data_IF_397268029605
#
_entry.id   IF_397268029605
#
_cell.length_a   1.000
_cell.length_b   1.000
_cell.length_c   1.000
_cell.angle_alpha   90.00
_cell.angle_beta   90.00
_cell.angle_gamma   90.00
#
_symmetry.space_group_name_H-M   'P 1'
#
loop_
_entity.id
_entity.type
_entity.pdbx_description
1 polymer ?
#
# COMPACT_ATOMS: atom_id res chain seq x y z
N UNK A 1 11.05 -10.01 -15.68
CA UNK A 1 10.97 -9.09 -14.95
C UNK A 1 12.48 -7.72 -15.06
N UNK A 2 11.38 -6.68 -15.16
CA UNK A 2 11.98 -5.46 -15.14
C UNK A 2 11.90 -4.50 -13.63
N UNK A 3 13.04 -3.88 -13.56
CA UNK A 3 13.24 -3.40 -12.04
C UNK A 3 13.34 -1.56 -11.80
N UNK A 4 12.20 -0.97 -11.53
CA UNK A 4 12.10 0.62 -11.76
C UNK A 4 12.33 0.60 -10.39
N UNK A 5 13.21 1.93 -9.56
CA UNK A 5 13.02 3.06 -8.80
C UNK A 5 11.63 3.85 -9.42
N UNK A 6 10.88 4.08 -8.44
CA UNK A 6 9.64 5.11 -8.91
C UNK A 6 8.74 5.84 -7.24
N UNK A 7 8.90 6.60 -7.49
CA UNK A 7 7.95 7.43 -6.33
C UNK A 7 6.34 7.05 -6.24
N UNK A 8 6.00 7.30 -5.05
CA UNK A 8 4.81 6.95 -4.47
C UNK A 8 3.75 7.76 -5.34
N UNK A 9 4.05 8.83 -5.41
CA UNK A 9 3.04 10.10 -6.18
C UNK A 9 3.09 9.89 -7.77
N UNK A 10 4.04 9.13 -8.47
CA UNK A 10 4.23 8.85 -9.68
C UNK A 10 3.09 7.78 -10.21
N UNK A 11 2.74 7.21 -8.97
CA UNK A 11 1.55 5.44 -9.29
C UNK A 11 0.08 6.49 -9.75
N UNK A 12 -0.64 5.65 -10.46
CA UNK A 12 -2.05 6.22 -10.08
C UNK A 12 -2.96 6.01 -8.82
N UNK A 13 -3.78 6.98 -8.75
CA UNK A 13 -4.49 6.61 -7.58
C UNK A 13 -5.33 5.33 -7.16
N UNK A 14 -5.86 4.43 -7.93
CA UNK A 14 -6.11 2.90 -8.05
C UNK A 14 -4.53 2.55 -7.19
N UNK A 15 -3.17 2.39 -7.98
CA UNK A 15 -1.93 2.06 -7.23
C UNK A 15 -1.58 2.70 -5.93
N UNK A 16 -1.62 3.78 -5.57
CA UNK A 16 -1.43 4.63 -4.66
C UNK A 16 -2.35 3.95 -3.23
N UNK A 17 -3.64 3.84 -3.37
CA UNK A 17 -4.42 2.79 -2.80
C UNK A 17 -3.92 1.56 -2.30
N UNK A 18 -3.66 0.71 -3.21
CA UNK A 18 -3.29 -0.83 -2.99
C UNK A 18 -1.77 -0.67 -2.07
N UNK A 19 -1.03 -0.35 -3.24
CA UNK A 19 0.42 0.09 -2.29
C UNK A 19 0.83 0.41 -1.33
N UNK A 20 -0.76 1.30 -0.41
CA UNK A 20 -0.45 1.80 0.36
C UNK A 20 -0.90 1.16 1.58
N UNK A 21 -2.52 0.72 1.32
CA UNK A 21 -3.07 -0.50 1.64
C UNK A 21 -1.95 -1.91 2.33
N UNK A 22 -1.16 -2.05 1.64
CA UNK A 22 -0.16 -3.06 1.25
C UNK A 22 1.27 -2.90 2.61
N UNK A 23 1.46 -1.24 2.24
CA UNK A 23 2.33 -0.79 3.07
C UNK A 23 1.81 -0.81 4.90
N UNK A 24 1.14 -0.17 4.83
CA UNK A 24 0.27 -0.36 6.87
C UNK A 24 0.53 -2.03 6.91
N UNK A 25 -0.50 -2.34 6.04
CA UNK A 25 -0.75 -4.25 6.78
C UNK A 25 0.68 -4.78 6.82
N UNK A 26 1.85 -4.05 5.79
CA UNK A 26 3.56 -5.02 6.35
C UNK A 26 3.80 -5.76 5.41
N UNK A 27 2.70 -5.73 3.94
CA UNK A 27 2.76 -7.17 3.14
C UNK A 27 4.09 -6.37 2.19
N UNK A 28 4.53 -5.32 1.99
CA UNK A 28 5.45 -5.01 0.99
C UNK A 28 6.98 -4.95 2.12
N UNK A 29 7.77 -5.79 0.84
CA UNK A 29 8.88 -6.24 1.77
C UNK A 29 9.81 -4.84 1.77
N UNK A 30 10.66 -5.21 2.61
CA UNK A 30 11.78 -3.79 2.97
C UNK A 30 12.83 -4.03 2.13
N UNK A 31 13.36 -3.11 1.38
CA UNK A 31 15.08 -2.91 0.57
C UNK A 31 15.34 -1.46 1.42
N UNK A 32 16.93 -2.01 0.86
CA UNK A 32 17.53 -0.76 0.58
C UNK A 32 18.26 -0.39 -0.84
N UNK A 33 18.44 0.55 -1.22
CA UNK A 33 18.58 0.68 -3.18
C UNK A 33 19.23 2.01 -3.18
N UNK A 34 19.89 2.22 -4.35
CA UNK A 34 20.51 3.94 -3.94
C UNK A 34 19.40 4.51 -4.87
N UNK A 35 19.35 5.90 -4.14
CA UNK A 35 18.43 6.78 -4.88
C UNK A 35 18.74 8.47 -4.42
N UNK A 36 18.90 9.41 -5.39
CA UNK A 36 19.17 10.43 -5.23
C UNK A 36 20.45 10.87 -4.33
N UNK A 37 21.83 10.33 -5.05
CA UNK A 37 22.74 9.82 -4.42
C UNK A 37 23.12 9.44 -3.13
N UNK A 38 21.92 9.23 -2.31
CA UNK A 38 22.05 8.33 -1.26
C UNK A 38 21.58 6.83 -1.52
N UNK A 39 21.51 6.11 -0.40
CA UNK A 39 20.99 4.64 -0.06
C UNK A 39 19.76 5.54 0.75
N UNK A 40 18.77 4.51 -0.01
CA UNK A 40 17.58 5.43 0.56
C UNK A 40 16.77 3.77 1.24
N UNK A 41 15.75 3.81 1.89
CA UNK A 41 14.56 2.65 2.39
C UNK A 41 14.06 2.58 1.60
N UNK A 42 13.22 1.47 1.19
CA UNK A 42 12.20 1.81 0.78
C UNK A 42 11.07 0.15 0.27
N UNK A 43 10.57 0.19 -0.51
CA UNK A 43 9.28 -1.33 0.08
C UNK A 43 9.49 -1.71 -1.73
N UNK A 44 9.22 -3.17 -1.88
CA UNK A 44 9.08 -3.56 -3.06
C UNK A 44 7.61 -3.78 -3.41
N UNK A 45 7.07 -3.26 -4.82
CA UNK A 45 5.70 -3.57 -5.13
C UNK A 45 5.97 -4.44 -6.48
N UNK A 46 5.38 -5.42 -6.57
CA UNK A 46 5.66 -6.04 -8.18
C UNK A 46 3.65 -5.95 -9.05
N UNK A 47 4.23 -5.54 -9.66
CA UNK A 47 2.67 -5.79 -10.64
C UNK A 47 3.68 -5.67 -12.10
N UNK A 48 2.41 -6.63 -12.90
CA UNK A 48 2.95 -6.48 -14.37
C UNK A 48 4.15 -7.01 -14.80
N UNK A 49 4.71 -7.67 -14.14
CA UNK A 49 6.06 -8.75 -14.39
C UNK A 49 7.29 -7.11 -13.95
N UNK A 50 6.72 -6.50 -13.58
CA UNK A 50 7.43 -4.89 -13.12
C UNK A 50 7.76 -5.28 -11.20
N UNK A 51 8.99 -4.76 -11.25
CA UNK A 51 9.27 -4.80 -9.88
C UNK A 51 9.66 -3.19 -9.53
N UNK A 52 8.64 -3.11 -8.92
CA UNK A 52 9.09 -1.00 -8.55
C UNK A 52 9.60 -0.98 -6.88
N UNK A 53 10.68 -0.19 -6.86
CA UNK A 53 11.59 0.24 -5.67
C UNK A 53 10.83 1.65 -5.39
N UNK A 54 10.23 1.43 -4.23
CA UNK A 54 9.34 2.42 -4.06
C UNK A 54 9.93 3.58 -2.51
N UNK A 55 10.47 4.55 -2.38
CA UNK A 55 11.08 5.00 -1.49
C UNK A 55 10.13 5.37 -0.52
N UNK A 56 10.39 4.86 0.96
CA UNK A 56 9.68 5.58 2.04
C UNK A 56 8.86 6.36 2.27
N UNK A 57 10.35 7.90 1.96
CA UNK A 57 9.42 8.93 2.28
C UNK A 57 8.53 9.52 1.49
N UNK A 58 8.51 8.86 0.07
CA UNK A 58 7.48 9.37 -0.79
C UNK A 58 5.70 8.81 -0.21
N UNK A 59 5.86 7.46 0.45
CA UNK A 59 4.69 7.38 0.57
C UNK A 59 4.30 7.89 1.66
N UNK A 60 5.48 8.40 3.02
CA UNK A 60 5.39 9.00 4.39
C UNK A 60 4.19 10.81 3.85
N UNK A 61 5.14 11.00 2.76
CA UNK A 61 4.75 12.79 2.35
C UNK A 61 3.52 12.43 1.95
N UNK A 62 3.17 11.64 0.70
CA UNK A 62 1.93 11.99 0.52
C UNK A 62 0.70 11.26 1.43
N UNK A 63 0.88 10.79 2.39
CA UNK A 63 0.15 10.56 3.66
C UNK A 63 -0.66 12.04 3.87
N UNK A 64 0.31 13.07 4.42
CA UNK A 64 0.11 14.32 4.44
C UNK A 64 -0.87 15.55 3.07
N UNK A 65 -0.94 14.11 2.10
CA UNK A 65 -1.53 15.13 1.01
C UNK A 65 -2.91 14.85 0.80
N UNK A 66 -2.92 13.57 0.82
CA UNK A 66 -4.30 12.30 1.03
C UNK A 66 -5.00 13.30 1.77
N UNK A 67 -4.85 13.92 2.69
CA UNK A 67 -5.76 14.38 4.46
C UNK A 67 -6.10 15.74 4.05
N UNK A 68 -5.19 16.54 3.00
CA UNK A 68 -5.73 18.17 2.93
C UNK A 68 -6.80 18.14 1.43
N UNK A 69 -6.85 17.23 0.49
CA UNK A 69 -7.53 17.08 -0.16
C UNK A 69 -8.98 15.16 0.40
N UNK A 70 -9.93 16.30 0.53
CA UNK A 70 -11.21 15.11 1.49
C UNK A 70 -11.24 14.35 -0.03
N UNK A 71 -10.40 13.26 0.55
CA UNK A 71 -10.51 11.47 -0.26
C UNK A 71 -12.03 11.64 0.27
N UNK A 72 -13.05 11.70 -0.08
CA UNK A 72 -14.28 10.48 -0.34
C UNK A 72 -13.55 9.36 -0.65
N UNK A 73 -13.53 8.94 0.29
CA UNK A 73 -13.06 7.48 0.20
C UNK A 73 -14.65 6.90 0.72
N UNK A 74 -15.38 5.98 -0.07
CA UNK A 74 -16.12 5.37 0.48
C UNK A 74 -15.94 4.70 1.14
N UNK A 75 -15.97 4.77 2.67
CA UNK A 75 -16.00 3.76 3.16
C UNK A 75 -16.36 2.08 3.19
N UNK A 76 -15.93 1.30 2.17
CA UNK A 76 -15.71 -0.23 2.12
C UNK A 76 -15.43 -0.34 3.25
N UNK A 77 -16.54 -0.65 3.89
CA UNK A 77 -16.74 -1.19 5.66
C UNK A 77 -16.94 -2.34 4.92
N UNK A 78 -15.25 -3.34 5.04
CA UNK A 78 -14.81 -4.60 5.08
C UNK A 78 -15.45 -4.89 5.88
N UNK A 79 -17.19 -5.86 6.20
CA UNK A 79 -17.80 -5.86 6.70
C UNK A 79 -16.70 -7.47 6.99
N UNK A 80 -16.46 -8.03 7.73
CA UNK A 80 -16.58 -9.46 7.70
C UNK A 80 -17.77 -10.32 8.64
N UNK A 81 -17.86 -10.51 7.75
CA UNK A 81 -19.01 -11.51 7.89
C UNK A 81 -17.82 -12.62 8.76
N UNK A 82 -18.27 -12.03 10.10
CA UNK A 82 -17.99 -13.16 11.25
C UNK A 82 -19.36 -14.17 11.23
N UNK A 83 -18.99 -14.75 9.90
CA UNK A 83 -20.22 -15.95 10.16
C UNK A 83 -19.43 -17.30 10.96
N UNK A 84 -19.92 -16.80 12.89
CA UNK A 84 -19.79 -17.81 13.74
C UNK A 84 -21.07 -17.85 13.72
N UNK A 85 -21.22 -19.32 13.12
CA UNK A 85 -22.06 -20.75 13.48
C UNK A 85 -23.16 -20.50 14.70
N UNK A 86 -24.33 -20.49 14.06
CA UNK A 86 -25.66 -20.44 15.13
C UNK A 86 -25.52 -22.20 15.56
N UNK A 87 -25.30 -22.07 16.36
CA UNK A 87 -25.18 -23.50 17.58
C UNK A 87 -26.61 -23.86 17.95
N UNK A 88 -27.47 -24.03 16.68
CA UNK A 88 -29.17 -24.72 17.53
C UNK A 88 -28.64 -25.93 18.38
N UNK A 89 -29.02 -25.97 19.50
CA UNK A 89 -29.56 -26.94 20.15
C UNK A 89 -31.01 -26.80 21.07
N UNK A 90 -31.47 -26.88 20.69
CA UNK A 90 -32.72 -26.93 21.68
C UNK A 90 -33.03 -28.47 21.98
N UNK A 91 -33.22 -28.35 22.96
CA UNK A 91 -34.05 -29.13 23.91
C UNK A 91 -33.94 -29.58 25.40
#
# INVERSE_FOLDING_TARGET
MKRTIQSFQDFNNIQQVNIYNLFENGELERVKFPFKNSISEGVIFIHEDIMYLIPLQSIKLSKHKLTQEEIKMPSIAVEYEHDEEKEHLSD
#
